data_IF_700289235760
#
_entry.id   IF_700289235760
#
_cell.length_a   1.000
_cell.length_b   1.000
_cell.length_c   1.000
_cell.angle_alpha   90.00
_cell.angle_beta   90.00
_cell.angle_gamma   90.00
#
_symmetry.space_group_name_H-M   'P 1'
#
loop_
_entity.id
_entity.type
_entity.pdbx_description
1 polymer ?
#
# COMPACT_ATOMS: atom_id res chain seq x y z
N UNK A 1 -13.17 36.83 -33.73
CA UNK A 1 -12.64 37.09 -33.07
C UNK A 1 -12.41 36.51 -31.35
N UNK A 2 -13.41 36.61 -30.82
CA UNK A 2 -13.76 36.61 -29.52
C UNK A 2 -13.74 35.30 -28.92
N UNK A 3 -14.55 34.20 -30.10
CA UNK A 3 -14.70 32.83 -29.49
C UNK A 3 -13.31 32.24 -29.39
N UNK A 4 -12.32 32.77 -30.38
CA UNK A 4 -10.96 31.92 -30.47
C UNK A 4 -10.25 32.41 -29.04
N UNK A 5 -10.87 34.03 -28.55
CA UNK A 5 -9.78 34.22 -26.93
C UNK A 5 -10.40 33.30 -26.08
N UNK A 6 -11.38 33.25 -26.44
CA UNK A 6 -12.30 32.08 -25.32
C UNK A 6 -12.14 30.89 -24.80
N UNK A 7 -11.77 30.32 -26.33
CA UNK A 7 -11.34 29.06 -26.56
C UNK A 7 -9.62 28.83 -25.99
N UNK A 8 -9.02 29.73 -26.21
CA UNK A 8 -7.67 29.86 -25.90
C UNK A 8 -7.15 29.73 -24.01
N UNK A 9 -8.12 30.73 -23.78
CA UNK A 9 -8.04 31.36 -22.62
C UNK A 9 -8.60 29.49 -21.79
N UNK A 10 -9.86 28.87 -22.34
CA UNK A 10 -10.53 27.81 -21.23
C UNK A 10 -8.89 26.66 -21.51
N UNK A 11 -8.51 26.61 -22.56
CA UNK A 11 -7.23 25.88 -23.06
C UNK A 11 -6.12 25.98 -21.86
N UNK A 12 -5.99 27.82 -21.82
CA UNK A 12 -4.74 27.36 -20.84
C UNK A 12 -5.17 27.51 -19.47
N UNK A 13 -6.09 27.68 -19.39
CA UNK A 13 -6.87 27.39 -17.82
C UNK A 13 -6.98 25.95 -17.09
N UNK A 14 -6.67 24.91 -18.53
CA UNK A 14 -7.24 23.31 -18.11
C UNK A 14 -5.85 22.94 -17.76
N UNK A 15 -4.63 23.55 -18.58
CA UNK A 15 -3.62 23.29 -18.68
C UNK A 15 -2.78 23.76 -17.09
N UNK A 16 -2.77 24.87 -16.97
CA UNK A 16 -2.63 25.46 -15.83
C UNK A 16 -3.14 24.65 -14.21
N UNK A 17 -4.17 24.15 -14.27
CA UNK A 17 -5.11 23.13 -13.23
C UNK A 17 -4.43 22.03 -13.29
N UNK A 18 -4.30 21.03 -14.34
CA UNK A 18 -3.15 20.27 -14.64
C UNK A 18 -2.02 19.90 -13.86
N UNK A 19 -1.14 21.28 -14.30
CA UNK A 19 0.27 21.29 -14.01
C UNK A 19 -0.05 21.86 -12.67
N UNK A 20 -0.88 22.08 -11.98
CA UNK A 20 -1.18 22.77 -10.28
C UNK A 20 -1.30 21.55 -9.53
N UNK A 21 -2.11 20.12 -9.89
CA UNK A 21 -2.50 19.39 -9.70
C UNK A 21 -1.18 18.18 -9.67
N UNK A 22 -0.59 18.50 -10.70
CA UNK A 22 0.60 17.33 -10.63
C UNK A 22 1.74 17.94 -9.59
N UNK A 23 1.77 19.18 -9.72
CA UNK A 23 3.01 19.30 -8.60
C UNK A 23 2.32 19.05 -7.29
N UNK A 24 0.99 19.09 -6.67
CA UNK A 24 0.60 18.82 -5.37
C UNK A 24 0.52 17.36 -5.55
N UNK A 25 0.25 16.39 -6.25
CA UNK A 25 0.43 15.23 -6.35
C UNK A 25 2.10 14.79 -6.05
N UNK A 26 2.95 15.15 -6.91
CA UNK A 26 4.26 15.25 -6.86
C UNK A 26 4.96 15.81 -5.18
N UNK A 27 4.90 16.33 -4.74
CA UNK A 27 4.62 17.33 -3.59
C UNK A 27 4.40 15.88 -2.50
N UNK A 28 3.22 15.38 -3.00
CA UNK A 28 2.84 14.99 -1.51
C UNK A 28 3.20 13.44 -1.89
N UNK A 29 3.77 12.62 -3.06
CA UNK A 29 4.23 11.77 -2.91
C UNK A 29 5.49 11.56 -2.73
N UNK A 30 6.40 12.84 -2.84
CA UNK A 30 7.96 12.88 -1.58
C UNK A 30 7.68 12.98 -0.20
N UNK A 31 6.67 13.81 -0.04
CA UNK A 31 6.80 13.94 1.23
C UNK A 31 6.25 12.00 2.35
N UNK A 32 5.87 11.50 1.49
CA UNK A 32 5.61 9.94 1.66
C UNK A 32 6.57 9.44 1.56
N UNK A 33 7.43 9.12 0.50
CA UNK A 33 8.67 8.87 0.47
C UNK A 33 9.37 9.42 1.10
N UNK A 34 9.72 10.38 1.88
CA UNK A 34 10.72 10.86 2.91
C UNK A 34 10.01 9.95 4.27
N UNK A 35 8.99 10.03 4.76
CA UNK A 35 8.75 9.50 5.58
C UNK A 35 8.75 7.97 6.17
N UNK A 36 8.76 7.30 4.41
CA UNK A 36 9.17 5.89 4.69
C UNK A 36 10.77 5.26 4.35
N UNK A 37 11.39 6.50 4.09
CA UNK A 37 13.07 6.16 3.86
C UNK A 37 13.63 6.69 5.45
N UNK A 38 13.22 7.67 5.91
CA UNK A 38 13.92 7.61 7.58
C UNK A 38 12.64 7.58 8.79
N UNK A 39 11.43 7.46 8.84
CA UNK A 39 10.73 7.01 10.02
C UNK A 39 10.05 5.44 10.01
N UNK A 40 10.39 5.51 9.03
CA UNK A 40 9.95 3.44 8.32
C UNK A 40 11.14 3.21 7.73
N UNK A 41 12.30 3.22 7.93
CA UNK A 41 13.39 3.00 7.78
C UNK A 41 13.22 1.16 7.64
N UNK A 42 13.34 1.13 9.03
CA UNK A 42 13.71 -0.80 8.71
C UNK A 42 12.48 -1.42 8.10
N UNK A 43 11.49 -1.10 8.00
CA UNK A 43 10.35 -1.74 7.40
C UNK A 43 10.42 -1.63 5.83
N UNK A 44 10.74 -0.55 5.63
CA UNK A 44 10.45 -0.06 3.92
C UNK A 44 12.09 -1.26 3.62
N UNK A 45 13.11 -1.26 4.04
CA UNK A 45 14.17 -2.18 4.17
C UNK A 45 14.20 -3.08 3.74
N UNK A 46 13.47 -3.88 4.31
CA UNK A 46 12.84 -5.39 4.32
C UNK A 46 11.78 -5.61 2.93
N UNK A 47 11.02 -4.14 3.19
CA UNK A 47 10.22 -4.37 1.66
C UNK A 47 11.34 -4.09 0.71
N UNK A 48 11.95 -3.51 0.34
CA UNK A 48 13.15 -2.93 -0.61
C UNK A 48 13.65 -4.42 -1.01
N UNK A 49 14.17 -5.17 0.15
CA UNK A 49 15.06 -6.41 0.13
C UNK A 49 14.15 -7.19 -0.64
N UNK A 50 13.06 -7.58 -0.02
CA UNK A 50 11.76 -8.76 -0.35
C UNK A 50 11.68 -8.40 -2.23
N UNK A 51 11.19 -7.41 -2.32
CA UNK A 51 11.29 -6.74 -3.94
C UNK A 51 12.55 -7.38 -4.70
N UNK A 52 13.46 -6.68 -4.13
CA UNK A 52 14.95 -7.28 -4.80
C UNK A 52 14.67 -8.75 -5.03
N UNK A 53 14.73 -9.59 -3.95
CA UNK A 53 14.58 -11.39 -3.94
C UNK A 53 13.93 -11.91 -5.11
N UNK A 54 12.56 -10.95 -5.08
CA UNK A 54 11.43 -11.39 -6.33
C UNK A 54 11.67 -11.24 -7.49
N UNK A 55 12.58 -10.34 -7.50
CA UNK A 55 12.63 -9.64 -8.99
C UNK A 55 13.87 -10.46 -9.54
N UNK A 56 14.87 -10.69 -8.56
CA UNK A 56 15.82 -11.97 -8.82
C UNK A 56 15.52 -13.28 -9.32
N UNK A 57 14.46 -13.47 -9.09
CA UNK A 57 13.73 -15.20 -9.18
C UNK A 57 12.62 -14.86 -10.16
N UNK A 58 12.60 -13.77 -10.73
CA UNK A 58 11.45 -13.75 -11.70
C UNK A 58 10.10 -13.68 -11.48
N UNK A 59 9.88 -13.19 -10.04
CA UNK A 59 8.56 -13.40 -9.48
C UNK A 59 7.38 -12.79 -9.17
N UNK A 60 8.26 -11.54 -9.78
CA UNK A 60 7.44 -9.92 -9.58
C UNK A 60 6.45 -10.15 -11.19
N UNK A 61 5.10 -10.70 -10.66
CA UNK A 61 3.73 -10.50 -11.94
C UNK A 61 3.07 -8.71 -12.33
N UNK A 62 3.32 -8.21 -11.65
CA UNK A 62 2.92 -6.70 -11.76
C UNK A 62 3.47 -6.04 -10.47
N UNK A 63 3.53 -4.50 -11.09
CA UNK A 63 3.93 -3.49 -9.83
C UNK A 63 2.95 -2.47 -10.44
N UNK A 64 2.32 -2.16 -9.17
CA UNK A 64 1.79 -0.29 -9.15
C UNK A 64 1.73 0.20 -8.22
N UNK A 65 1.51 1.75 -8.44
CA UNK A 65 1.95 2.93 -7.05
C UNK A 65 1.10 3.51 -7.34
N UNK A 66 0.75 3.61 -5.40
CA UNK A 66 -0.29 4.42 -5.44
C UNK A 66 -0.32 5.99 -5.06
N UNK A 67 -1.24 6.64 -4.94
CA UNK A 67 -1.08 8.37 -5.29
C UNK A 67 -0.20 8.68 -3.67
N UNK A 68 -0.45 7.51 -2.74
CA UNK A 68 0.02 7.98 -1.70
C UNK A 68 1.99 7.07 -1.44
N UNK A 69 2.29 7.49 -2.56
CA UNK A 69 3.75 6.57 -2.74
C UNK A 69 3.98 5.35 -2.47
N UNK A 70 3.26 4.46 -1.93
CA UNK A 70 2.87 3.02 -2.05
C UNK A 70 3.01 2.25 -3.17
N UNK A 71 4.53 0.87 -3.13
CA UNK A 71 4.51 0.14 -4.32
C UNK A 71 3.54 -1.03 -4.17
N UNK A 72 2.39 -1.30 -4.67
CA UNK A 72 2.16 -2.87 -4.71
C UNK A 72 2.66 -3.64 -5.63
N UNK A 73 3.70 -4.88 -5.13
CA UNK A 73 3.42 -5.99 -6.10
C UNK A 73 2.85 -6.91 -5.90
N UNK A 74 2.62 -7.39 -7.51
CA UNK A 74 2.23 -8.56 -7.18
C UNK A 74 2.73 -9.81 -7.65
N UNK A 75 2.98 -11.01 -7.04
CA UNK A 75 3.44 -12.26 -6.68
C UNK A 75 2.60 -13.25 -6.70
N UNK A 76 3.16 -14.50 -7.21
CA UNK A 76 2.33 -15.85 -6.90
C UNK A 76 2.99 -16.77 -5.99
N UNK A 77 4.29 -16.02 -5.47
CA UNK A 77 4.97 -16.48 -4.81
C UNK A 77 4.44 -16.13 -2.93
N UNK A 78 3.40 -15.04 -2.98
CA UNK A 78 3.11 -14.30 -1.66
C UNK A 78 1.89 -15.18 -1.78
N UNK A 79 1.22 -15.71 -0.50
CA UNK A 79 0.20 -16.41 -0.63
C UNK A 79 -1.23 -15.85 -0.01
N UNK A 80 -0.91 -14.30 0.46
CA UNK A 80 -1.73 -13.62 0.99
C UNK A 80 -1.50 -12.41 0.57
N UNK A 81 -1.09 -11.17 1.75
CA UNK A 81 -0.78 -10.04 1.90
C UNK A 81 0.30 -9.73 2.87
N UNK A 82 1.54 -8.62 2.47
CA UNK A 82 2.40 -8.52 3.47
C UNK A 82 2.83 -7.45 3.20
N UNK A 83 2.74 -6.22 4.32
CA UNK A 83 2.67 -4.99 4.18
C UNK A 83 4.23 -4.57 5.13
N UNK A 84 5.25 -4.15 4.37
CA UNK A 84 6.87 -3.62 4.63
C UNK A 84 7.09 -2.09 4.48
N UNK A 85 6.25 -1.77 5.38
CA UNK A 85 6.92 0.49 4.99
C UNK A 85 6.00 0.49 3.60
N UNK A 86 6.86 1.17 3.08
CA UNK A 86 5.68 1.01 1.49
C UNK A 86 6.30 0.50 0.47
N UNK A 87 6.20 -0.86 0.96
CA UNK A 87 6.04 -2.00 -0.07
C UNK A 87 4.67 -2.86 0.30
N UNK A 88 3.85 -2.95 -0.48
CA UNK A 88 2.54 -3.79 -0.47
C UNK A 88 2.64 -5.11 -1.13
N UNK A 89 3.17 -5.93 -0.87
CA UNK A 89 2.90 -7.23 -1.73
C UNK A 89 1.70 -8.27 -1.85
N UNK A 90 0.73 -9.07 -2.96
CA UNK A 90 -0.23 -9.15 -2.90
C UNK A 90 -0.23 -10.67 -3.19
N UNK A 91 -1.11 -11.22 -3.45
CA UNK A 91 -0.69 -13.00 -3.97
C UNK A 91 -1.44 -12.57 -5.41
N UNK A 92 -0.98 -12.79 -6.97
CA UNK A 92 -1.81 -13.08 -7.29
C UNK A 92 -2.67 -14.65 -7.68
N UNK A 93 -2.63 -15.23 -6.87
CA UNK A 93 -3.48 -16.47 -6.86
C UNK A 93 -5.57 -16.31 -6.58
N UNK A 94 -5.71 -16.47 -8.01
CA UNK A 94 -7.03 -16.67 -7.30
C UNK A 94 -8.29 -16.01 -6.73
N UNK A 95 -7.34 -14.43 -6.51
CA UNK A 95 -8.68 -13.33 -6.05
C UNK A 95 -9.14 -12.44 -7.53
N UNK A 96 -10.55 -12.88 -7.38
CA UNK A 96 -11.36 -11.70 -8.40
C UNK A 96 -10.79 -10.36 -7.78
N UNK A 97 -11.70 -9.66 -8.60
CA UNK A 97 -11.10 -8.11 -8.49
C UNK A 97 -11.74 -7.44 -7.00
N UNK A 98 -12.84 -7.70 -6.56
CA UNK A 98 -13.34 -7.23 -5.64
C UNK A 98 -12.19 -7.86 -4.27
N UNK A 99 -12.25 -9.29 -4.48
CA UNK A 99 -11.22 -10.14 -3.28
C UNK A 99 -10.01 -8.90 -3.11
N UNK A 100 -9.35 -8.69 -4.01
CA UNK A 100 -7.87 -7.82 -4.78
C UNK A 100 -7.91 -6.78 -4.26
N UNK A 101 -9.19 -6.07 -4.48
CA UNK A 101 -9.33 -4.74 -4.32
C UNK A 101 -9.30 -4.62 -1.87
N UNK A 102 -10.51 -5.48 -1.90
CA UNK A 102 -10.12 -5.06 -0.39
C UNK A 102 -8.51 -6.30 0.25
N UNK A 103 -8.49 -6.58 -0.19
CA UNK A 103 -6.84 -7.28 0.19
C UNK A 103 -6.14 -6.61 -0.19
N UNK A 104 -5.99 -5.35 -1.10
CA UNK A 104 -5.08 -4.12 -1.04
C UNK A 104 -5.27 -2.87 -0.24
N UNK A 105 -6.92 -3.07 0.28
CA UNK A 105 -7.04 -1.88 1.17
C UNK A 105 -7.03 -2.32 2.75
N UNK A 106 -6.71 -3.45 3.02
CA UNK A 106 -6.32 -3.90 4.10
C UNK A 106 -4.77 -4.25 4.38
N UNK A 107 -3.83 -3.61 3.41
CA UNK A 107 -2.74 -3.91 3.26
C UNK A 107 -2.12 -2.32 3.47
N UNK A 108 -3.32 -1.47 2.98
CA UNK A 108 -2.54 -0.12 3.25
C UNK A 108 -3.12 0.07 4.55
N UNK A 109 -4.35 -0.78 5.22
CA UNK A 109 -3.94 -0.24 6.59
C UNK A 109 -2.95 -0.75 7.46
N UNK A 110 -1.83 -1.52 7.19
CA UNK A 110 -0.91 -1.83 7.66
C UNK A 110 -0.20 -0.93 7.26
N UNK A 111 -0.25 -0.49 6.34
CA UNK A 111 1.01 0.58 5.59
C UNK A 111 0.78 1.80 6.53
N UNK A 112 -0.65 2.47 6.82
CA UNK A 112 -0.82 3.87 7.95
C UNK A 112 -0.57 3.06 9.33
N UNK A 113 -0.29 2.26 9.86
CA UNK A 113 -0.02 1.65 11.07
C UNK A 113 1.69 1.84 11.12
N UNK A 114 2.18 1.47 10.10
CA UNK A 114 4.13 1.56 9.90
C UNK A 114 4.08 3.26 9.56
N UNK A 115 3.12 3.95 9.41
CA UNK A 115 3.06 5.75 9.37
C UNK A 115 3.76 6.17 11.01
N UNK A 116 2.24 5.14 11.53
CA UNK A 116 2.15 5.56 12.90
C UNK A 116 2.77 5.23 14.09
N UNK A 117 3.60 4.10 13.91
CA UNK A 117 4.58 3.55 14.44
C UNK A 117 5.97 3.34 14.95
N UNK A 118 6.09 3.84 13.07
CA UNK A 118 7.86 4.11 12.76
C UNK A 118 8.38 2.91 13.22
N UNK A 119 9.72 3.26 13.61
CA UNK A 119 10.65 1.93 13.53
C UNK A 119 9.66 0.64 14.46
N UNK A 120 8.90 1.07 15.68
CA UNK A 120 8.15 0.00 16.52
C UNK A 120 6.94 -0.83 16.26
N UNK A 121 6.99 -0.53 14.03
CA UNK A 121 6.02 -1.36 13.73
C UNK A 121 6.09 -2.47 13.83
N UNK A 122 7.99 -2.90 13.52
CA UNK A 122 7.81 -4.47 13.06
C UNK A 122 7.70 -5.41 14.38
N UNK A 123 7.73 -4.89 15.51
CA UNK A 123 7.52 -5.47 17.07
C UNK A 123 6.01 -5.21 17.29
N UNK A 124 5.04 -4.16 17.34
CA UNK A 124 4.45 -4.06 17.58
C UNK A 124 2.70 -4.59 16.59
N UNK A 125 3.29 -4.24 15.63
CA UNK A 125 2.30 -5.01 14.21
C UNK A 125 2.74 -5.88 13.67
N UNK A 126 3.96 -5.89 13.02
CA UNK A 126 4.69 -6.71 11.64
C UNK A 126 4.25 -8.40 12.63
N UNK A 127 5.55 -8.40 14.12
CA UNK A 127 6.15 -9.84 14.37
C UNK A 127 4.36 -10.42 15.11
N UNK A 128 3.53 -10.14 15.55
CA UNK A 128 2.18 -10.68 15.97
C UNK A 128 0.96 -10.82 15.03
N UNK A 129 0.86 -10.03 13.55
CA UNK A 129 0.37 -10.03 12.80
C UNK A 129 0.84 -11.26 12.32
N UNK A 130 1.83 -11.85 11.95
CA UNK A 130 2.82 -12.62 11.20
C UNK A 130 2.93 -13.85 11.72
N UNK A 131 3.17 -13.93 13.44
CA UNK A 131 2.82 -15.02 14.28
C UNK A 131 0.82 -15.58 13.82
N UNK A 132 0.04 -14.33 14.07
CA UNK A 132 -1.40 -15.11 13.75
C UNK A 132 -1.67 -15.40 12.69
N UNK A 133 -1.03 -14.78 11.51
CA UNK A 133 -1.03 -15.30 10.12
C UNK A 133 -0.64 -16.79 9.78
N UNK A 134 0.35 -17.33 10.54
CA UNK A 134 1.26 -18.41 10.89
C UNK A 134 0.22 -19.47 11.74
N UNK A 135 -0.42 -19.02 12.81
CA UNK A 135 -1.36 -20.09 13.41
C UNK A 135 -2.45 -20.31 12.88
N UNK A 136 -3.14 -18.92 12.02
CA UNK A 136 -4.51 -19.86 11.59
C UNK A 136 -3.88 -20.01 9.89
N UNK A 137 -2.51 -20.29 9.24
CA UNK A 137 -2.48 -21.11 8.34
C UNK A 137 -2.56 -22.93 8.75
N UNK A 138 -1.69 -22.98 10.01
CA UNK A 138 -2.19 -24.07 10.91
C UNK A 138 -3.32 -25.12 11.17
N UNK A 139 -3.98 -23.73 10.99
CA UNK A 139 -5.78 -23.97 11.47
C UNK A 139 -6.05 -24.08 12.72
N UNK A 140 -4.91 -23.36 13.82
CA UNK A 140 -5.47 -22.79 14.90
C UNK A 140 -6.50 -21.65 14.70
N UNK A 141 -7.39 -21.56 15.65
CA UNK A 141 -8.50 -20.54 15.93
C UNK A 141 -9.45 -20.55 14.96
N UNK A 142 -10.00 -21.76 13.97
CA UNK A 142 -10.65 -21.61 13.07
C UNK A 142 -12.05 -20.84 12.99
N UNK A 143 -12.63 -21.22 14.37
CA UNK A 143 -13.56 -20.49 15.05
C UNK A 143 -13.55 -18.76 15.51
N UNK A 144 -12.02 -18.39 15.20
CA UNK A 144 -12.67 -16.56 14.95
C UNK A 144 -12.25 -16.10 14.03
N UNK A 145 -12.64 -15.02 13.73
CA UNK A 145 -12.78 -14.06 12.61
C UNK A 145 -10.87 -13.73 12.41
N UNK A 146 -10.55 -13.50 11.17
CA UNK A 146 -9.19 -12.85 10.91
C UNK A 146 -9.03 -11.63 12.01
N UNK A 147 -9.98 -11.00 11.78
CA UNK A 147 -9.92 -9.31 12.44
C UNK A 147 -10.40 -9.23 13.73
N UNK A 148 -10.03 -10.48 14.61
CA UNK A 148 -10.21 -10.65 15.99
C UNK A 148 -8.94 -10.22 16.49
N UNK A 149 -7.36 -11.00 15.96
CA UNK A 149 -6.50 -9.78 16.49
C UNK A 149 -6.45 -8.32 15.90
N UNK A 150 -5.67 -7.77 17.31
CA UNK A 150 -5.80 -6.27 17.36
C UNK A 150 -5.03 -5.97 16.10
N UNK A 151 -3.84 -6.30 15.86
CA UNK A 151 -2.77 -5.82 14.51
C UNK A 151 -4.12 -5.43 13.28
N UNK A 152 -5.13 -7.06 13.06
CA UNK A 152 -5.86 -7.23 12.05
C UNK A 152 -7.30 -5.91 12.26
N UNK A 153 -7.45 -5.91 13.08
CA UNK A 153 -8.83 -5.03 13.65
C UNK A 153 -8.65 -3.58 13.49
N UNK A 154 -7.36 -3.20 13.86
CA UNK A 154 -6.49 -1.85 13.72
C UNK A 154 -6.59 -1.53 12.31
N UNK A 155 -6.09 -2.36 11.13
CA UNK A 155 -5.64 -2.35 9.84
C UNK A 155 -7.35 -2.27 9.01
N UNK A 156 -7.93 -3.26 9.30
CA UNK A 156 -9.25 -2.62 9.00
C UNK A 156 -9.89 -1.35 9.22
N UNK A 157 -10.17 -1.04 10.25
CA UNK A 157 -10.08 0.52 10.67
C UNK A 157 -9.71 1.77 10.05
N UNK A 158 -8.46 1.64 9.81
CA UNK A 158 -7.54 2.73 9.05
C UNK A 158 -7.65 2.64 7.30
N UNK A 159 -8.43 1.14 7.23
CA UNK A 159 -8.44 0.62 5.57
C UNK A 159 -9.67 1.65 5.10
N UNK A 160 -10.82 1.55 6.18
CA UNK A 160 -12.17 2.10 5.86
C UNK A 160 -11.82 3.73 5.44
N UNK A 161 -10.85 3.95 6.02
CA UNK A 161 -10.66 5.86 6.25
C UNK A 161 -9.71 6.26 4.52
N UNK A 162 -9.59 5.23 3.76
CA UNK A 162 -8.50 5.26 2.53
C UNK A 162 -9.98 5.15 1.31
N UNK A 163 -9.99 6.44 1.06
CA UNK A 163 -10.84 6.91 -0.18
C UNK A 163 -10.01 5.76 -1.57
N UNK A 164 -10.15 4.79 -1.91
CA UNK A 164 -9.86 4.11 -3.28
C UNK A 164 -10.44 4.60 -4.30
N UNK A 165 -10.07 5.82 -5.23
CA UNK A 165 -10.37 6.30 -6.54
C UNK A 165 -8.96 5.58 -7.33
#
# INVERSE_FOLDING_TARGET
RIKLRQRMAFGYTRVLILISSAIIIYKSMLKYKVIYWTWCFPQSLLGAMLLFILKIFGKVEGIRHSASGVIIVESGWIFAGVSLGMYVFITNRSCSGQQKTKLIRHELGHTRQSILLGPSYLLVIGTPSLIWAGLRANGFFKGRPYSWMYTEKWADRLAERIDFK
#
